data_IF_890802254411
#
_entry.id   IF_890802254411
#
_cell.length_a   1.000
_cell.length_b   1.000
_cell.length_c   1.000
_cell.angle_alpha   90.00
_cell.angle_beta   90.00
_cell.angle_gamma   90.00
#
_symmetry.space_group_name_H-M   'P 1'
#
loop_
_entity.id
_entity.type
_entity.pdbx_description
1 polymer ?
#
# COMPACT_ATOMS: atom_id res chain seq x y z
N UNK A 1 0.17 25.03 -40.99
CA UNK A 1 0.37 24.88 -39.43
C UNK A 1 -0.89 23.65 -39.42
N UNK A 2 -0.13 22.23 -39.78
CA UNK A 2 -1.43 21.30 -39.75
C UNK A 2 -1.09 20.38 -38.01
N UNK A 3 -2.87 20.71 -38.23
CA UNK A 3 -3.06 20.03 -36.55
C UNK A 3 -2.68 18.26 -36.77
N UNK A 4 -2.01 17.48 -36.08
CA UNK A 4 -1.97 16.10 -35.47
C UNK A 4 -2.96 16.24 -34.82
N UNK A 5 -3.71 14.79 -35.65
CA UNK A 5 -4.76 14.02 -34.93
C UNK A 5 -4.32 13.24 -33.76
N UNK A 6 -4.79 13.65 -33.20
CA UNK A 6 -4.85 12.55 -31.67
C UNK A 6 -5.19 11.11 -32.30
N UNK A 7 -3.80 10.50 -31.78
CA UNK A 7 -4.16 8.71 -31.30
C UNK A 7 -5.67 8.69 -30.73
N UNK A 8 -6.34 7.45 -31.30
CA UNK A 8 -7.66 7.12 -30.39
C UNK A 8 -7.29 6.37 -28.90
N UNK A 9 -8.05 6.88 -28.04
CA UNK A 9 -8.51 5.85 -26.43
C UNK A 9 -8.22 4.84 -27.02
N UNK A 10 -7.42 3.55 -26.37
CA UNK A 10 -7.29 2.39 -26.02
C UNK A 10 -8.27 1.94 -25.49
N UNK A 11 -9.77 2.06 -25.17
CA UNK A 11 -10.48 1.84 -24.65
C UNK A 11 -12.19 2.28 -24.97
N UNK A 12 -12.17 1.42 -25.83
CA UNK A 12 -14.07 1.98 -26.19
C UNK A 12 -14.91 1.27 -24.74
N UNK A 13 -15.61 2.30 -24.74
CA UNK A 13 -16.93 2.07 -24.17
C UNK A 13 -17.37 0.69 -23.97
N UNK A 14 -17.26 -0.07 -22.86
CA UNK A 14 -17.72 -0.97 -22.95
C UNK A 14 -19.01 -1.50 -22.00
N UNK A 15 -20.22 -0.02 -22.02
CA UNK A 15 -21.10 -0.13 -21.53
C UNK A 15 -22.61 -0.41 -22.87
N UNK A 16 -22.45 -1.47 -23.31
CA UNK A 16 -23.42 -2.01 -24.08
C UNK A 16 -22.87 -3.60 -24.14
N UNK A 17 -23.75 -4.16 -23.77
CA UNK A 17 -24.49 -5.69 -23.31
C UNK A 17 -24.11 -6.13 -22.03
N UNK A 18 -25.71 -6.43 -21.33
CA UNK A 18 -25.75 -7.04 -20.12
C UNK A 18 -25.69 -8.77 -20.69
N UNK A 19 -24.76 -9.09 -20.15
CA UNK A 19 -24.50 -10.73 -20.11
C UNK A 19 -24.01 -10.95 -18.79
N UNK A 20 -24.97 -11.40 -18.16
CA UNK A 20 -24.54 -11.79 -16.36
C UNK A 20 -23.78 -12.94 -16.92
N UNK A 21 -22.26 -12.56 -16.23
CA UNK A 21 -21.52 -13.91 -16.37
C UNK A 21 -21.63 -13.84 -14.38
N UNK A 22 -21.13 -14.61 -14.42
CA UNK A 22 -21.65 -15.28 -12.69
C UNK A 22 -20.28 -14.79 -12.36
N UNK A 23 -20.46 -14.10 -11.45
CA UNK A 23 -19.38 -13.55 -10.37
C UNK A 23 -20.27 -13.50 -8.81
N UNK A 24 -20.56 -14.61 -8.92
CA UNK A 24 -21.12 -15.40 -7.30
C UNK A 24 -20.26 -15.92 -6.81
N UNK A 25 -19.67 -14.86 -5.56
CA UNK A 25 -18.46 -15.51 -4.85
C UNK A 25 -17.72 -14.59 -4.13
N UNK A 26 -17.86 -13.03 -3.62
CA UNK A 26 -16.77 -12.19 -3.48
C UNK A 26 -17.75 -11.01 -2.78
N UNK A 27 -18.28 -11.40 -1.62
CA UNK A 27 -18.94 -10.62 -0.42
C UNK A 27 -18.93 -11.54 0.71
N UNK A 28 -18.52 -11.13 1.94
CA UNK A 28 -18.77 -11.12 3.53
C UNK A 28 -17.85 -11.19 4.21
N UNK A 29 -17.42 -10.10 4.33
CA UNK A 29 -16.18 -10.90 5.79
C UNK A 29 -15.08 -9.36 6.43
N UNK A 30 -15.88 -8.38 6.15
CA UNK A 30 -15.15 -7.22 6.86
C UNK A 30 -16.39 -6.99 8.29
N UNK A 31 -17.30 -7.89 8.51
CA UNK A 31 -17.79 -7.94 9.73
C UNK A 31 -17.38 -8.26 11.02
N UNK A 32 -16.46 -9.33 10.88
CA UNK A 32 -15.68 -10.41 11.89
C UNK A 32 -14.96 -9.30 12.61
N UNK A 33 -14.86 -8.18 12.86
CA UNK A 33 -13.73 -7.39 13.58
C UNK A 33 -14.30 -7.02 15.12
N UNK A 34 -15.71 -7.30 15.37
CA UNK A 34 -15.88 -7.30 17.27
C UNK A 34 -16.19 -8.76 17.51
N UNK A 35 -14.52 -9.28 17.43
CA UNK A 35 -14.61 -10.69 18.83
C UNK A 35 -14.38 -9.50 19.99
N UNK A 36 -15.09 -9.56 21.20
CA UNK A 36 -13.95 -8.74 22.65
C UNK A 36 -13.07 -10.40 23.14
N UNK A 37 -12.10 -10.24 22.89
CA UNK A 37 -10.59 -10.90 23.47
C UNK A 37 -10.58 -10.78 25.32
N UNK A 38 -10.79 -12.02 25.77
CA UNK A 38 -10.95 -12.63 27.04
C UNK A 38 -9.83 -11.74 27.61
N UNK A 39 -9.61 -10.83 28.89
CA UNK A 39 -8.85 -10.15 29.31
C UNK A 39 -8.33 -11.81 30.31
N UNK A 40 -6.95 -12.26 29.79
CA UNK A 40 -5.84 -12.93 30.45
C UNK A 40 -4.95 -11.81 31.67
N UNK A 41 -5.19 -12.45 32.67
CA UNK A 41 -4.11 -11.59 34.04
C UNK A 41 -2.92 -12.35 34.03
N UNK A 42 -1.90 -11.56 33.31
CA UNK A 42 -0.51 -11.37 33.98
C UNK A 42 -0.28 -11.26 35.27
N UNK A 43 0.68 -12.08 35.99
CA UNK A 43 1.67 -12.08 37.19
C UNK A 43 3.19 -11.50 35.98
N UNK A 44 3.33 -10.50 37.41
CA UNK A 44 4.26 -9.57 37.09
C UNK A 44 5.79 -9.99 38.01
N UNK A 45 6.38 -9.63 37.14
CA UNK A 45 8.30 -10.39 37.33
C UNK A 45 8.65 -9.14 38.10
N UNK A 46 9.34 -9.51 38.94
CA UNK A 46 10.47 -8.85 39.96
C UNK A 46 11.69 -7.80 38.99
N UNK A 47 12.05 -6.88 39.47
CA UNK A 47 12.96 -5.84 38.55
C UNK A 47 14.37 -6.82 39.15
N UNK A 48 14.83 -6.97 38.27
CA UNK A 48 16.76 -6.87 37.85
C UNK A 48 16.85 -5.83 37.12
N UNK A 49 17.81 -5.28 37.33
CA UNK A 49 18.75 -3.96 37.23
C UNK A 49 19.11 -4.13 35.61
N UNK A 50 18.84 -3.88 35.08
CA UNK A 50 18.68 -3.63 33.44
C UNK A 50 19.33 -2.53 32.92
N UNK A 51 20.51 -2.49 32.49
CA UNK A 51 20.94 -0.97 30.90
C UNK A 51 19.77 -0.35 30.50
N UNK A 52 19.68 1.45 30.84
CA UNK A 52 18.57 1.50 30.32
C UNK A 52 18.41 1.19 28.89
N UNK A 53 17.83 0.68 28.37
CA UNK A 53 17.52 0.93 27.10
C UNK A 53 16.92 2.01 26.35
N UNK A 54 17.55 2.62 25.35
CA UNK A 54 17.13 4.13 24.80
C UNK A 54 15.51 4.08 24.72
N UNK A 55 14.75 5.62 25.33
CA UNK A 55 13.72 5.25 24.96
C UNK A 55 12.70 4.92 23.99
N UNK A 56 12.00 4.25 23.87
CA UNK A 56 11.10 3.78 22.80
C UNK A 56 10.81 4.50 21.85
N UNK A 57 11.32 4.53 20.72
CA UNK A 57 10.86 5.90 19.68
C UNK A 57 9.14 5.89 19.90
N UNK A 58 8.82 7.39 19.78
CA UNK A 58 7.53 7.62 19.91
C UNK A 58 7.02 7.35 18.34
N UNK A 59 5.47 6.92 18.04
CA UNK A 59 5.23 6.80 17.05
C UNK A 59 4.78 8.18 16.09
N UNK A 60 4.13 9.53 17.09
CA UNK A 60 4.05 10.48 16.77
C UNK A 60 5.37 11.29 16.51
N UNK A 61 5.50 11.66 15.25
CA UNK A 61 5.97 12.60 14.21
C UNK A 61 5.53 14.04 15.08
N UNK A 62 7.13 14.91 14.86
CA UNK A 62 7.14 16.48 15.42
C UNK A 62 6.30 16.62 14.15
N UNK A 63 5.01 17.78 14.49
CA UNK A 63 4.73 18.70 13.17
C UNK A 63 5.31 19.14 12.79
N UNK A 64 6.59 19.67 13.69
CA UNK A 64 7.11 20.82 12.95
C UNK A 64 8.35 20.57 11.57
N UNK A 65 8.31 18.84 11.83
CA UNK A 65 9.16 18.65 10.86
C UNK A 65 8.59 18.52 9.40
N UNK A 66 7.01 18.69 8.89
CA UNK A 66 6.77 18.22 7.82
C UNK A 66 5.60 19.17 7.79
N UNK A 67 5.10 18.78 6.49
CA UNK A 67 3.69 19.83 6.23
C UNK A 67 3.13 19.10 5.48
N UNK A 68 1.70 19.35 5.72
CA UNK A 68 0.62 18.34 4.81
C UNK A 68 -0.51 19.00 3.80
N UNK A 69 -1.28 18.73 2.72
CA UNK A 69 -1.41 19.23 2.24
C UNK A 69 -2.89 18.74 1.21
N UNK A 70 -3.85 19.18 1.37
CA UNK A 70 -5.33 18.40 1.03
C UNK A 70 -5.14 18.65 -0.97
N UNK A 71 -5.62 17.79 -1.88
CA UNK A 71 -6.24 17.85 -2.93
C UNK A 71 -7.60 17.57 -3.46
N UNK A 72 -8.02 18.24 -4.02
CA UNK A 72 -9.78 17.94 -4.38
C UNK A 72 -9.88 17.72 -5.60
N UNK A 73 -8.83 17.03 -6.46
CA UNK A 73 -8.82 16.96 -7.83
C UNK A 73 -9.97 16.21 -8.77
N UNK A 74 -10.03 16.21 -9.51
CA UNK A 74 -11.47 15.67 -10.20
C UNK A 74 -10.76 15.65 -11.85
N UNK A 75 -10.84 14.20 -12.35
CA UNK A 75 -10.73 13.70 -13.87
C UNK A 75 -12.05 13.76 -14.78
N UNK A 76 -11.89 14.81 -15.18
CA UNK A 76 -12.80 15.10 -15.74
C UNK A 76 -13.38 14.06 -17.30
N UNK A 77 -12.21 13.09 -17.28
CA UNK A 77 -12.59 12.66 -18.85
C UNK A 77 -13.46 11.14 -18.09
N UNK A 78 -12.77 10.88 -17.33
CA UNK A 78 -13.88 9.77 -16.35
C UNK A 78 -14.62 10.19 -15.10
N UNK A 79 -14.93 11.35 -15.70
CA UNK A 79 -15.59 11.97 -14.22
C UNK A 79 -15.71 11.43 -13.15
N UNK A 80 -14.33 11.65 -12.60
CA UNK A 80 -14.39 10.57 -11.43
C UNK A 80 -13.45 11.69 -10.02
N UNK A 81 -13.77 12.15 -9.20
CA UNK A 81 -12.67 12.65 -8.09
C UNK A 81 -11.41 11.92 -7.78
N UNK A 82 -10.88 12.18 -7.49
CA UNK A 82 -9.16 12.08 -7.03
C UNK A 82 -8.73 12.58 -5.88
N UNK A 83 -9.90 12.72 -4.91
CA UNK A 83 -8.99 13.16 -3.47
C UNK A 83 -7.29 12.49 -3.47
N UNK A 84 -6.25 13.57 -2.95
CA UNK A 84 -5.31 13.54 -2.48
C UNK A 84 -4.44 14.19 -1.09
N UNK A 85 -3.91 13.45 -0.33
CA UNK A 85 -2.97 14.16 0.19
C UNK A 85 -1.36 13.95 0.47
N UNK A 86 -0.90 15.07 0.19
CA UNK A 86 0.98 15.15 0.45
C UNK A 86 1.33 15.61 1.62
N UNK A 87 2.04 14.64 1.75
CA UNK A 87 2.99 14.92 2.75
C UNK A 87 4.58 15.61 2.43
N UNK A 88 4.97 16.73 3.03
CA UNK A 88 6.13 17.30 2.44
C UNK A 88 7.22 17.46 3.39
N UNK A 89 8.70 17.59 3.70
CA UNK A 89 9.87 18.21 4.35
C UNK A 89 9.43 19.87 4.62
N UNK A 90 8.89 20.02 5.93
CA UNK A 90 8.89 21.39 6.40
C UNK A 90 10.75 21.97 5.90
N UNK A 91 11.46 21.12 5.56
CA UNK A 91 12.85 21.81 5.43
C UNK A 91 12.53 21.95 4.11
N UNK A 92 13.60 23.42 3.58
CA UNK A 92 13.31 23.56 2.22
C UNK A 92 13.84 22.61 1.36
N UNK A 93 13.83 22.07 0.33
CA UNK A 93 14.35 20.70 -0.51
C UNK A 93 14.82 21.62 -2.09
N UNK A 94 16.20 21.30 -2.29
CA UNK A 94 16.40 21.51 -3.38
C UNK A 94 15.45 21.55 -4.53
N UNK A 95 15.44 22.13 -5.79
CA UNK A 95 14.24 21.10 -7.17
C UNK A 95 15.18 19.88 -8.16
N UNK A 96 14.01 19.27 -7.70
CA UNK A 96 14.74 17.94 -8.59
C UNK A 96 15.08 16.77 -7.50
N UNK A 97 15.22 16.85 -6.19
CA UNK A 97 16.11 16.17 -5.54
C UNK A 97 15.00 15.00 -4.71
N UNK A 98 13.86 15.70 -4.27
CA UNK A 98 13.02 14.72 -3.30
C UNK A 98 12.65 13.05 -3.81
N UNK A 99 12.73 12.09 -3.51
CA UNK A 99 11.81 10.97 -3.65
C UNK A 99 10.30 11.13 -3.10
N UNK A 100 9.40 10.80 -4.22
CA UNK A 100 7.85 10.79 -4.13
C UNK A 100 7.24 9.06 -4.14
N UNK A 101 6.85 9.03 -2.81
CA UNK A 101 6.13 7.75 -2.51
C UNK A 101 4.79 8.18 -2.75
N UNK A 102 3.80 7.14 -3.63
CA UNK A 102 2.56 7.33 -4.16
C UNK A 102 1.80 6.09 -3.43
N UNK A 103 1.00 6.60 -2.47
CA UNK A 103 0.02 5.13 -1.28
C UNK A 103 -0.86 5.34 -1.74
N UNK A 104 -1.73 3.88 -2.34
CA UNK A 104 -3.01 3.29 -2.48
C UNK A 104 -3.57 2.82 -0.71
N UNK A 105 -4.36 3.42 -0.49
CA UNK A 105 -5.05 2.90 0.93
C UNK A 105 -5.81 1.48 0.29
N UNK A 106 -5.94 0.41 1.76
CA UNK A 106 -6.69 -0.69 2.04
C UNK A 106 -8.00 -0.30 1.49
N UNK A 107 -9.20 -1.52 1.54
CA UNK A 107 -10.74 -1.05 1.01
C UNK A 107 -10.86 -0.08 2.12
N UNK A 108 -11.84 0.58 1.91
CA UNK A 108 -12.57 1.75 3.20
C UNK A 108 -11.92 2.13 3.88
N UNK A 109 -10.23 2.71 3.33
CA UNK A 109 -9.48 3.73 3.86
C UNK A 109 -9.87 4.87 3.33
N UNK A 110 -8.91 6.25 3.54
CA UNK A 110 -9.01 7.28 2.78
C UNK A 110 -7.55 8.04 2.50
N UNK A 111 -7.49 8.95 1.52
CA UNK A 111 -6.18 9.68 1.48
C UNK A 111 -5.68 10.33 3.57
N UNK A 112 -6.61 10.14 4.28
CA UNK A 112 -6.03 10.68 5.65
C UNK A 112 -5.31 9.31 6.57
N UNK A 113 -5.17 8.06 6.00
CA UNK A 113 -4.85 7.04 6.62
C UNK A 113 -3.35 6.97 5.96
N UNK A 114 -3.13 5.60 7.53
CA UNK A 114 -1.68 5.50 7.17
C UNK A 114 -1.29 6.68 7.48
N UNK A 115 -1.44 7.81 8.27
CA UNK A 115 -0.54 9.28 8.03
C UNK A 115 0.55 9.55 8.64
N UNK A 116 1.05 7.80 9.93
CA UNK A 116 2.33 7.88 10.29
C UNK A 116 3.39 7.21 9.53
N UNK A 117 3.01 6.31 8.31
CA UNK A 117 3.77 6.41 7.11
C UNK A 117 4.33 7.67 6.50
N UNK A 118 3.27 8.80 6.51
CA UNK A 118 3.01 9.95 5.15
C UNK A 118 3.99 10.75 6.29
N UNK A 119 4.02 10.92 7.27
CA UNK A 119 4.56 12.40 8.30
C UNK A 119 6.11 11.68 8.67
N UNK A 120 6.62 10.37 8.60
CA UNK A 120 7.87 9.75 8.54
C UNK A 120 8.20 10.38 7.72
N UNK A 121 7.68 9.81 6.15
CA UNK A 121 8.77 9.87 5.23
C UNK A 121 9.32 11.56 4.95
N UNK A 122 7.79 12.31 5.08
CA UNK A 122 8.04 13.56 5.39
C UNK A 122 9.07 14.69 5.81
N UNK A 123 9.31 13.61 7.46
CA UNK A 123 9.81 13.90 8.08
C UNK A 123 11.71 13.65 8.02
N UNK A 124 11.84 12.98 6.74
CA UNK A 124 13.04 12.54 6.79
C UNK A 124 13.54 12.49 5.24
N UNK A 125 12.72 13.88 4.73
CA UNK A 125 13.64 13.93 3.02
C UNK A 125 12.46 13.25 2.13
N UNK A 126 11.12 12.63 2.35
CA UNK A 126 10.61 11.86 1.05
C UNK A 126 8.97 12.48 1.40
N UNK A 127 8.92 12.98 -0.22
CA UNK A 127 7.21 13.46 -0.35
C UNK A 127 6.66 11.75 -0.29
N UNK A 128 5.35 12.20 0.61
CA UNK A 128 4.41 11.16 -0.05
C UNK A 128 3.09 11.62 -0.30
N UNK A 129 2.70 11.03 -1.09
CA UNK A 129 0.73 11.51 -1.82
C UNK A 129 0.32 10.14 -1.42
N UNK A 130 -0.90 10.63 -0.75
CA UNK A 130 -1.82 9.77 -0.43
C UNK A 130 -3.24 9.46 -1.37
N UNK A 131 -3.31 8.92 -2.31
CA UNK A 131 -4.49 8.89 -2.85
C UNK A 131 -5.98 7.93 -2.41
N UNK A 132 -6.67 8.55 -2.34
CA UNK A 132 -8.25 8.37 -1.76
C UNK A 132 -8.74 7.72 -3.45
N UNK A 133 -9.28 6.45 -3.50
CA UNK A 133 -10.06 5.74 -4.49
C UNK A 133 -11.35 5.78 -3.95
N UNK A 134 -12.47 6.48 -4.61
CA UNK A 134 -13.85 6.85 -4.77
C UNK A 134 -14.63 6.18 -5.52
N UNK A 135 -15.29 5.03 -4.32
CA UNK A 135 -16.17 3.91 -5.04
C UNK A 135 -15.33 2.74 -3.94
N UNK A 136 -14.16 2.63 -3.31
CA UNK A 136 -13.78 1.29 -2.69
C UNK A 136 -12.98 2.47 -1.34
N UNK A 137 -13.55 3.49 -1.07
CA UNK A 137 -13.13 4.47 0.25
C UNK A 137 -13.74 4.47 1.19
N UNK A 138 -13.56 5.34 2.18
CA UNK A 138 -14.04 5.51 3.37
C UNK A 138 -15.74 5.51 3.38
N UNK A 139 -16.62 5.68 2.28
CA UNK A 139 -17.78 5.77 2.51
C UNK A 139 -18.56 4.90 2.05
N UNK A 140 -17.73 3.64 1.98
CA UNK A 140 -18.41 2.44 1.62
C UNK A 140 -18.82 1.75 3.24
N UNK A 141 -18.68 2.80 4.37
CA UNK A 141 -19.32 2.33 5.77
C UNK A 141 -20.06 3.37 5.90
N UNK A 142 -20.37 3.86 5.09
CA UNK A 142 -21.79 4.96 5.41
C UNK A 142 -23.21 4.55 4.78
N UNK A 143 -24.23 5.21 5.65
CA UNK A 143 -25.37 4.75 4.77
C UNK A 143 -26.33 3.22 5.56
N UNK A 144 -27.04 2.85 4.52
CA UNK A 144 -27.73 1.39 5.13
C UNK A 144 -27.04 0.40 5.55
N UNK A 145 -26.71 0.19 6.42
CA UNK A 145 -26.13 -1.73 6.81
C UNK A 145 -26.27 -2.50 5.70
N UNK A 146 -27.88 -2.23 5.90
CA UNK A 146 -28.31 -3.53 4.74
C UNK A 146 -27.97 -3.63 3.47
N UNK A 147 -27.20 -2.24 2.71
CA UNK A 147 -26.58 -2.53 1.16
C UNK A 147 -25.03 -2.60 1.91
N UNK A 148 -24.38 -2.83 3.14
CA UNK A 148 -23.07 -2.93 2.98
C UNK A 148 -22.36 -3.85 2.08
N UNK A 149 -23.25 -5.22 2.20
CA UNK A 149 -22.60 -6.02 1.36
C UNK A 149 -22.37 -6.04 0.03
N UNK A 150 -23.19 -5.57 -0.76
CA UNK A 150 -23.47 -5.07 -2.25
C UNK A 150 -22.33 -3.57 -2.29
N UNK A 151 -21.86 -2.89 -1.37
CA UNK A 151 -21.36 -1.96 -1.61
C UNK A 151 -19.76 -2.22 -1.64
N UNK A 152 -19.55 -3.27 -0.53
CA UNK A 152 -18.20 -4.12 -0.93
C UNK A 152 -18.36 -4.71 -1.82
N UNK A 153 -18.95 -5.43 -2.72
CA UNK A 153 -18.83 -6.03 -4.14
C UNK A 153 -18.33 -5.30 -4.91
N UNK A 154 -19.32 -3.98 -4.76
CA UNK A 154 -19.05 -3.04 -6.11
C UNK A 154 -17.72 -2.74 -6.10
N UNK A 155 -17.00 -2.18 -4.98
CA UNK A 155 -15.75 -2.14 -4.41
C UNK A 155 -14.61 -3.15 -4.69
N UNK A 156 -14.93 -3.95 -5.20
CA UNK A 156 -14.22 -5.20 -5.20
C UNK A 156 -14.18 -5.76 -6.76
N UNK A 157 -15.24 -4.80 -7.62
CA UNK A 157 -14.79 -5.34 -9.14
C UNK A 157 -13.81 -4.85 -9.71
N UNK A 158 -13.59 -5.63 -11.01
CA UNK A 158 -12.44 -5.87 -11.18
C UNK A 158 -12.23 -4.00 -11.97
N UNK A 159 -13.73 -3.23 -12.60
CA UNK A 159 -13.39 -1.77 -12.97
C UNK A 159 -13.03 -0.89 -12.09
N UNK A 160 -13.30 -0.99 -10.52
CA UNK A 160 -12.79 -0.50 -9.55
C UNK A 160 -11.32 -0.77 -9.44
N UNK A 161 -10.62 -1.68 -9.53
CA UNK A 161 -9.28 -2.42 -9.91
C UNK A 161 -8.30 -1.45 -10.72
N UNK A 162 -9.05 -1.55 -12.00
CA UNK A 162 -8.70 -0.92 -12.81
C UNK A 162 -8.69 1.23 -12.49
N UNK A 163 -10.13 1.46 -12.08
CA UNK A 163 -9.91 2.72 -11.81
C UNK A 163 -8.89 3.37 -10.66
N UNK A 164 -8.71 2.25 -9.87
CA UNK A 164 -7.51 2.67 -8.55
C UNK A 164 -6.29 2.88 -9.08
N UNK A 165 -5.90 1.95 -10.17
CA UNK A 165 -4.33 2.91 -11.05
C UNK A 165 -4.29 3.58 -11.51
N UNK A 166 -5.75 3.88 -12.86
CA UNK A 166 -5.71 5.49 -13.12
C UNK A 166 -5.41 6.49 -12.21
N UNK A 167 -6.17 6.31 -11.10
CA UNK A 167 -6.29 7.00 -10.07
C UNK A 167 -4.93 7.71 -9.39
N UNK A 168 -3.75 6.72 -9.11
CA UNK A 168 -2.87 6.68 -8.84
C UNK A 168 -2.15 7.37 -10.29
N UNK A 169 -2.38 7.07 -11.79
CA UNK A 169 -1.76 8.03 -12.59
C UNK A 169 -1.86 9.20 -12.45
N UNK A 170 -3.40 9.60 -12.17
CA UNK A 170 -3.84 10.74 -12.22
C UNK A 170 -3.84 11.71 -11.69
N UNK A 171 -3.13 11.20 -10.63
CA UNK A 171 -2.43 12.14 -9.01
C UNK A 171 -0.91 12.23 -9.38
N UNK A 172 -0.14 11.13 -10.23
CA UNK A 172 1.13 11.54 -10.23
C UNK A 172 0.95 12.72 -11.55
N UNK A 173 0.24 12.89 -12.36
CA UNK A 173 0.30 13.54 -13.48
C UNK A 173 -0.25 15.33 -13.03
N UNK A 174 -1.10 15.11 -12.13
CA UNK A 174 -1.70 16.29 -11.07
C UNK A 174 -0.52 16.72 -10.18
N UNK A 175 0.17 16.05 -9.22
CA UNK A 175 1.36 16.54 -8.51
C UNK A 175 2.55 17.02 -9.40
N UNK A 176 3.06 16.53 -10.36
CA UNK A 176 3.55 16.47 -11.29
C UNK A 176 3.92 17.73 -11.98
N UNK A 177 2.50 18.21 -12.20
CA UNK A 177 2.69 19.75 -13.03
C UNK A 177 2.42 20.67 -11.97
N UNK A 178 2.05 20.35 -10.85
CA UNK A 178 1.76 21.46 -9.72
C UNK A 178 3.28 22.12 -9.35
N UNK A 179 3.43 23.23 -8.63
CA UNK A 179 4.20 23.97 -8.30
C UNK A 179 5.24 23.08 -7.29
N UNK A 180 4.51 22.46 -6.73
CA UNK A 180 5.22 21.11 -5.80
C UNK A 180 6.05 19.93 -6.56
N UNK A 181 5.98 20.33 -7.95
CA UNK A 181 6.00 19.02 -8.48
C UNK A 181 7.64 19.20 -8.64
N UNK A 182 8.00 20.71 -8.65
CA UNK A 182 9.30 20.85 -9.51
C UNK A 182 10.16 20.21 -8.20
N UNK A 183 10.00 19.68 -6.92
CA UNK A 183 10.40 19.68 -5.99
C UNK A 183 10.86 17.81 -5.87
N UNK A 184 10.52 17.04 -6.87
CA UNK A 184 10.67 15.62 -7.14
C UNK A 184 11.69 15.32 -8.04
N UNK A 185 11.70 14.09 -7.30
CA UNK A 185 12.80 13.62 -8.70
C UNK A 185 11.95 12.28 -9.30
N UNK A 186 11.94 12.75 -10.53
CA UNK A 186 10.95 11.58 -11.46
C UNK A 186 11.51 10.57 -11.67
N UNK A 187 12.81 10.36 -11.30
CA UNK A 187 13.54 8.72 -11.62
C UNK A 187 13.17 8.29 -9.94
N UNK A 188 12.61 8.45 -9.38
CA UNK A 188 12.81 8.14 -7.65
C UNK A 188 11.22 8.13 -6.94
N UNK A 189 10.39 7.59 -8.01
CA UNK A 189 8.92 7.68 -7.92
C UNK A 189 8.43 5.84 -7.12
N UNK A 190 8.34 6.06 -6.06
CA UNK A 190 7.91 4.52 -5.52
C UNK A 190 6.39 4.26 -5.18
N UNK A 191 5.84 3.03 -5.59
CA UNK A 191 4.41 3.03 -5.39
C UNK A 191 4.08 2.04 -3.91
N UNK A 192 3.41 2.83 -3.31
CA UNK A 192 3.45 2.04 -1.69
C UNK A 192 1.74 1.63 -1.46
N UNK A 193 1.23 0.47 -0.87
CA UNK A 193 0.08 0.37 -0.37
C UNK A 193 -0.03 -0.81 0.57
N UNK A 194 -1.12 -0.89 0.96
CA UNK A 194 -1.62 -1.84 1.75
C UNK A 194 -3.13 -2.52 2.07
N UNK A 195 -3.23 -3.68 1.91
CA UNK A 195 -3.83 -4.63 1.52
C UNK A 195 -4.83 -4.72 -0.09
N UNK A 196 -6.14 -3.92 -0.74
CA UNK A 196 -6.56 -3.80 -1.84
C UNK A 196 -5.32 -2.59 -2.46
N UNK A 197 -4.95 -1.85 -1.73
CA UNK A 197 -3.93 -1.06 -1.89
C UNK A 197 -2.57 -1.73 -2.64
N UNK A 198 -2.12 -2.47 -1.77
CA UNK A 198 -1.11 -3.78 -2.51
C UNK A 198 -1.21 -4.40 -3.82
N UNK A 199 -2.59 -4.35 -3.66
CA UNK A 199 -3.19 -5.25 -5.25
C UNK A 199 -3.20 -3.90 -6.41
N UNK A 200 -2.95 -2.54 -6.10
CA UNK A 200 -3.17 -1.73 -6.85
C UNK A 200 -1.65 -0.98 -7.04
N UNK A 201 -0.79 -1.37 -5.97
CA UNK A 201 0.58 -1.35 -6.07
C UNK A 201 1.13 -2.14 -7.20
N UNK A 202 0.77 -3.48 -6.97
CA UNK A 202 1.36 -4.63 -7.73
C UNK A 202 1.04 -4.51 -8.72
N UNK A 203 -0.37 -4.07 -9.48
CA UNK A 203 -0.82 -4.00 -11.28
C UNK A 203 -0.01 -2.19 -11.39
N UNK A 204 0.10 -1.19 -10.55
CA UNK A 204 1.36 -0.17 -11.68
C UNK A 204 2.41 -0.66 -11.26
N UNK A 205 3.01 -1.81 -11.27
CA UNK A 205 4.48 -1.84 -10.73
C UNK A 205 4.61 -3.54 -11.80
N UNK A 206 3.57 -3.73 -12.69
CA UNK A 206 3.86 -4.63 -13.69
C UNK A 206 3.30 -6.19 -13.30
N UNK A 207 2.70 -6.39 -12.86
CA UNK A 207 1.76 -6.97 -12.59
C UNK A 207 0.46 -7.40 -13.88
N UNK A 208 0.46 -8.60 -14.21
CA UNK A 208 -0.12 -8.69 -15.63
C UNK A 208 -1.29 -9.83 -15.17
N UNK A 209 -2.85 -9.05 -14.98
CA UNK A 209 -3.95 -9.80 -15.28
C UNK A 209 -3.97 -10.07 -16.43
N UNK A 210 -5.03 -10.90 -16.32
CA UNK A 210 -5.78 -11.43 -17.35
C UNK A 210 -7.55 -10.75 -17.68
N UNK A 211 -7.55 -10.41 -18.23
CA UNK A 211 -9.42 -10.09 -19.28
C UNK A 211 -9.98 -10.31 -19.42
N UNK A 212 -10.79 -11.64 -20.13
CA UNK A 212 -11.25 -11.88 -21.86
C UNK A 212 -10.46 -12.09 -22.06
N UNK A 213 -9.37 -13.48 -21.71
CA UNK A 213 -8.43 -13.96 -22.36
C UNK A 213 -7.28 -12.79 -23.11
N UNK A 214 -7.34 -11.32 -22.83
CA UNK A 214 -6.65 -10.58 -23.01
C UNK A 214 -5.75 -10.18 -21.85
N UNK A 215 -4.42 -10.02 -21.85
CA UNK A 215 -3.16 -9.71 -20.84
C UNK A 215 -3.80 -8.28 -20.87
N UNK A 216 -3.78 -7.94 -19.56
CA UNK A 216 -3.89 -6.46 -19.06
C UNK A 216 -2.41 -6.09 -18.64
N UNK A 217 -1.71 -5.05 -19.20
CA UNK A 217 -0.54 -4.35 -18.35
C UNK A 217 -0.61 -3.11 -18.06
N UNK A 218 -1.00 -2.81 -16.32
CA UNK A 218 -1.52 -1.29 -15.95
C UNK A 218 0.13 -0.72 -15.71
N UNK A 219 1.67 -1.14 -15.87
CA UNK A 219 2.69 -0.56 -15.62
C UNK A 219 2.90 0.71 -15.56
N UNK A 220 3.11 1.74 -14.98
CA UNK A 220 3.51 3.10 -14.75
C UNK A 220 4.57 3.16 -15.19
N UNK A 221 5.95 3.55 -16.04
CA UNK A 221 7.10 3.41 -16.06
C UNK A 221 7.91 4.37 -15.28
N UNK A 222 6.97 5.03 -14.75
CA UNK A 222 7.77 6.19 -13.50
C UNK A 222 8.01 5.89 -12.56
N UNK A 223 7.38 3.96 -11.97
CA UNK A 223 7.70 3.74 -11.34
C UNK A 223 8.97 2.70 -10.48
N UNK A 224 9.60 3.31 -9.74
CA UNK A 224 11.38 2.77 -10.10
C UNK A 224 11.01 1.55 -8.40
N UNK A 225 10.14 1.74 -7.74
CA UNK A 225 10.25 0.48 -6.35
C UNK A 225 8.85 0.69 -5.99
N UNK A 226 8.44 -0.90 -5.33
CA UNK A 226 7.35 -1.18 -4.65
C UNK A 226 7.17 -1.46 -3.27
N UNK A 227 6.29 -0.69 -2.60
CA UNK A 227 6.20 -1.44 -1.24
C UNK A 227 4.77 -1.93 -1.05
N UNK A 228 4.92 -2.85 -0.48
CA UNK A 228 3.27 -3.78 -0.39
C UNK A 228 3.32 -4.35 1.06
N UNK A 229 2.09 -3.60 1.74
CA UNK A 229 2.03 -4.20 3.13
C UNK A 229 0.56 -5.33 3.09
N UNK A 230 0.67 -6.18 3.48
CA UNK A 230 -0.45 -6.98 3.66
C UNK A 230 -1.21 -7.42 2.23
N UNK A 231 -0.39 -7.32 1.40
CA UNK A 231 -0.57 -7.78 0.08
C UNK A 231 -1.39 -8.93 -0.09
N UNK A 232 -2.89 -8.93 -0.14
CA UNK A 232 -3.80 -10.14 -0.84
C UNK A 232 -3.71 -10.42 -1.90
N UNK A 233 -3.67 -11.91 -2.13
CA UNK A 233 -3.82 -12.29 -3.81
C UNK A 233 -5.01 -12.05 -4.98
N UNK A 234 -4.48 -11.89 -5.69
CA UNK A 234 -5.74 -11.68 -6.69
C UNK A 234 -6.64 -13.02 -7.33
N UNK A 235 -7.69 -12.82 -6.06
CA UNK A 235 -8.71 -14.07 -5.99
C UNK A 235 -9.39 -14.57 -7.18
N UNK A 236 -9.13 -15.73 -7.70
CA UNK A 236 -9.85 -16.04 -8.89
C UNK A 236 -9.48 -15.57 -10.27
N UNK A 237 -7.83 -15.06 -9.67
CA UNK A 237 -7.69 -14.33 -11.16
C UNK A 237 -6.33 -15.48 -12.13
N UNK A 238 -5.71 -16.63 -11.39
CA UNK A 238 -5.29 -17.32 -11.92
C UNK A 238 -4.14 -17.23 -11.17
N UNK A 239 -2.70 -17.87 -11.79
CA UNK A 239 -1.93 -18.43 -10.64
C UNK A 239 -0.66 -17.09 -10.42
N UNK A 240 -0.48 -16.76 -9.25
CA UNK A 240 0.08 -16.17 -8.74
C UNK A 240 1.68 -15.63 -9.77
N UNK A 241 2.04 -16.78 -10.10
CA UNK A 241 3.51 -16.73 -10.84
C UNK A 241 3.61 -16.21 -11.93
N UNK A 242 2.05 -16.02 -12.55
CA UNK A 242 1.99 -15.63 -14.40
C UNK A 242 1.59 -14.07 -13.86
N UNK A 243 0.62 -14.17 -12.57
CA UNK A 243 0.09 -12.43 -12.70
C UNK A 243 1.40 -11.41 -11.76
N UNK A 244 2.27 -12.22 -11.45
CA UNK A 244 3.76 -11.29 -10.84
C UNK A 244 4.58 -10.96 -10.98
N UNK A 245 4.85 -12.23 -12.35
CA UNK A 245 6.36 -12.71 -12.69
C UNK A 245 6.93 -11.36 -13.66
N UNK A 246 5.63 -10.45 -14.28
CA UNK A 246 5.78 -8.96 -14.87
C UNK A 246 6.46 -8.00 -14.32
N UNK A 247 6.34 -8.05 -12.70
CA UNK A 247 6.80 -6.75 -11.65
C UNK A 247 8.38 -6.63 -11.71
N UNK A 248 8.76 -5.96 -12.33
CA UNK A 248 10.33 -5.76 -12.69
C UNK A 248 11.13 -4.49 -12.27
N UNK A 249 10.56 -4.20 -10.68
CA UNK A 249 11.08 -3.12 -10.10
C UNK A 249 11.42 -3.76 -8.61
N UNK A 250 12.29 -3.14 -8.00
CA UNK A 250 13.02 -3.59 -6.69
C UNK A 250 11.44 -3.55 -5.15
N UNK A 251 10.98 -4.99 -5.01
CA UNK A 251 10.09 -4.64 -3.91
C UNK A 251 10.34 -4.91 -2.46
N UNK A 252 9.57 -4.09 -1.46
CA UNK A 252 9.27 -4.49 -0.44
C UNK A 252 8.01 -5.47 0.48
N UNK A 253 7.86 -6.16 0.83
CA UNK A 253 7.34 -6.91 1.36
C UNK A 253 7.02 -7.18 2.81
N UNK A 254 5.57 -6.73 3.44
CA UNK A 254 5.11 -6.53 4.86
C UNK A 254 4.45 -6.92 4.99
N UNK A 255 4.37 -8.12 6.21
CA UNK A 255 3.08 -8.45 6.80
C UNK A 255 3.19 -9.15 7.98
N UNK A 256 1.99 -10.05 8.93
CA UNK A 256 2.53 -10.22 9.61
C UNK A 256 1.88 -11.89 9.82
N UNK A 257 2.36 -12.76 11.10
CA UNK A 257 1.69 -14.14 10.83
C UNK A 257 0.12 -14.55 11.60
N UNK A 258 -0.49 -13.10 12.01
CA UNK A 258 -2.13 -13.59 11.98
C UNK A 258 -2.69 -12.53 10.95
N UNK A 259 -1.38 -12.28 9.63
CA UNK A 259 -2.80 -10.94 9.00
C UNK A 259 -3.49 -12.38 7.93
N UNK A 260 -4.50 -11.99 8.29
CA UNK A 260 -5.53 -13.48 8.02
C UNK A 260 -6.93 -11.85 7.58
N UNK A 261 -7.03 -12.30 6.27
CA UNK A 261 -8.64 -12.01 4.90
C UNK A 261 -9.42 -13.11 5.08
N UNK A 262 -10.64 -12.86 5.74
CA UNK A 262 -11.17 -13.56 5.30
C UNK A 262 -12.76 -13.00 4.55
N UNK A 263 -13.02 -13.77 3.52
CA UNK A 263 -14.31 -13.03 2.60
C UNK A 263 -14.81 -13.93 2.36
N UNK A 264 -16.61 -14.44 2.12
CA UNK A 264 -16.83 -15.41 1.33
C UNK A 264 -16.49 -15.85 0.36
N UNK A 265 -16.10 -16.91 0.33
CA UNK A 265 -15.22 -18.38 -0.33
C UNK A 265 -14.14 -17.99 -0.23
N UNK A 266 -13.26 -17.32 -0.02
CA UNK A 266 -11.44 -17.22 0.35
C UNK A 266 -11.73 -16.68 1.28
N UNK A 267 -10.39 -17.34 1.81
CA UNK A 267 -9.27 -16.99 3.04
C UNK A 267 -8.16 -17.35 2.65
N UNK A 268 -7.51 -16.28 3.30
CA UNK A 268 -5.98 -16.01 2.88
C UNK A 268 -5.31 -15.64 4.14
N UNK A 269 -3.82 -16.20 3.90
CA UNK A 269 -3.44 -16.32 5.34
C UNK A 269 -1.82 -15.44 4.74
N UNK A 270 -1.12 -16.15 5.79
CA UNK A 270 0.22 -15.74 5.90
C UNK A 270 0.85 -16.21 4.66
N UNK A 271 0.35 -17.80 4.05
CA UNK A 271 0.90 -18.43 3.20
C UNK A 271 0.99 -17.46 1.90
N UNK A 272 0.01 -17.39 1.48
CA UNK A 272 -0.74 -16.19 0.83
C UNK A 272 0.48 -14.79 0.42
N UNK A 273 1.13 -14.62 1.22
CA UNK A 273 1.49 -13.65 1.50
C UNK A 273 3.04 -14.07 0.97
N UNK A 274 3.69 -15.55 1.63
CA UNK A 274 4.72 -15.92 0.87
C UNK A 274 4.33 -16.29 -0.46
N UNK A 275 3.62 -16.52 -0.75
CA UNK A 275 3.36 -17.51 -2.16
C UNK A 275 3.50 -15.84 -3.08
N UNK A 276 2.71 -14.86 -3.06
CA UNK A 276 2.94 -13.71 -3.53
C UNK A 276 4.91 -13.22 -3.83
N UNK A 277 5.41 -13.35 -2.66
CA UNK A 277 6.80 -12.49 -2.43
C UNK A 277 7.49 -13.47 -3.18
N UNK A 278 7.45 -15.00 -3.36
CA UNK A 278 8.37 -15.31 -4.14
C UNK A 278 8.11 -15.21 -5.30
N UNK A 279 6.87 -15.23 -5.96
CA UNK A 279 5.84 -15.01 -7.32
C UNK A 279 6.57 -13.86 -7.96
N UNK A 280 6.64 -12.80 -6.60
CA UNK A 280 6.92 -11.48 -7.32
C UNK A 280 8.36 -11.18 -8.20
N UNK A 281 7.98 -10.92 -9.46
CA UNK A 281 9.61 -10.65 -9.93
C UNK A 281 10.23 -12.02 -10.60
N UNK A 282 9.76 -12.99 -10.82
CA UNK A 282 9.78 -14.19 -11.33
C UNK A 282 10.73 -14.27 -11.92
N UNK A 283 10.58 -13.95 -13.26
CA UNK A 283 11.49 -13.67 -14.27
C UNK A 283 12.48 -12.63 -14.35
N UNK A 284 12.66 -12.14 -13.79
CA UNK A 284 13.68 -10.88 -13.56
C UNK A 284 14.40 -10.70 -11.99
N UNK A 285 15.63 -11.10 -11.97
CA UNK A 285 15.73 -11.04 -11.13
C UNK A 285 15.83 -9.45 -10.70
N UNK A 286 15.01 -9.16 -9.46
CA UNK A 286 14.73 -7.58 -9.10
C UNK A 286 14.92 -7.89 -7.36
N UNK A 287 15.98 -7.37 -6.57
CA UNK A 287 15.89 -7.14 -5.40
C UNK A 287 14.37 -6.79 -4.76
N UNK A 288 14.48 -8.38 -3.74
CA UNK A 288 13.27 -8.22 -2.88
C UNK A 288 13.49 -8.18 -1.31
N UNK A 289 12.68 -8.21 -0.49
CA UNK A 289 12.59 -7.84 1.10
C UNK A 289 11.67 -8.18 1.53
N UNK A 290 11.92 -8.97 2.25
CA UNK A 290 10.53 -9.32 2.94
C UNK A 290 10.87 -8.87 4.88
N UNK A 291 9.44 -8.65 5.12
CA UNK A 291 9.64 -8.64 6.67
C UNK A 291 7.91 -9.38 7.53
N UNK A 292 8.23 -10.19 8.35
CA UNK A 292 7.08 -10.72 8.71
C UNK A 292 7.11 -10.21 10.14
N UNK A 293 5.69 -9.52 10.55
CA UNK A 293 5.95 -9.77 12.28
C UNK A 293 5.01 -10.33 13.03
N UNK A 294 5.19 -11.01 14.18
CA UNK A 294 4.52 -11.67 15.30
C UNK A 294 3.65 -10.93 15.57
N UNK A 295 2.30 -12.13 15.32
CA UNK A 295 1.14 -12.00 16.21
C UNK A 295 0.37 -10.10 15.63
N UNK A 296 0.60 -9.73 14.61
CA UNK A 296 -0.08 -8.79 13.60
C UNK A 296 -1.50 -9.38 12.86
N UNK A 297 -2.31 -8.80 13.19
CA UNK A 297 -3.28 -9.07 12.48
C UNK A 297 -3.25 -8.13 11.27
N UNK A 298 -4.16 -8.25 9.91
CA UNK A 298 -4.35 -7.73 8.74
C UNK A 298 -4.64 -6.02 9.35
N UNK A 299 -5.21 -5.95 10.22
CA UNK A 299 -5.64 -4.24 10.47
C UNK A 299 -4.05 -3.36 11.10
N UNK A 300 -3.50 -4.20 11.72
CA UNK A 300 -2.26 -3.82 12.70
C UNK A 300 -1.46 -2.58 11.85
N UNK A 301 -1.58 -2.43 10.41
CA UNK A 301 -0.46 -1.60 9.85
C UNK A 301 -1.31 -0.25 9.19
N UNK A 302 -2.76 -0.01 9.91
CA UNK A 302 -3.73 1.08 9.75
C UNK A 302 -3.99 1.99 10.61
N UNK A 303 -3.97 3.13 10.65
CA UNK A 303 -3.92 4.52 11.47
C UNK A 303 -5.03 3.75 13.03
N UNK A 304 -5.81 2.55 12.66
CA UNK A 304 -6.81 2.22 13.95
C UNK A 304 -6.11 2.09 15.48
N UNK A 305 -6.71 2.71 16.44
CA UNK A 305 -5.92 2.18 17.48
C UNK A 305 -6.40 1.00 17.95
N UNK A 306 -5.36 0.60 18.39
CA UNK A 306 -5.24 -0.73 19.74
C UNK A 306 -5.96 -1.90 18.36
N UNK A 307 -5.85 -1.87 17.02
CA UNK A 307 -5.59 -3.17 16.28
C UNK A 307 -4.63 -4.10 16.40
N UNK A 308 -4.31 -4.74 17.00
CA UNK A 308 -2.92 -6.00 17.58
C UNK A 308 -2.57 -5.42 18.93
N UNK A 309 -3.39 -4.81 19.89
CA UNK A 309 -3.41 -4.29 21.55
C UNK A 309 -2.17 -3.20 21.05
N UNK A 310 -2.58 -2.72 22.66
CA UNK A 310 -2.23 -1.19 22.34
C UNK A 310 -0.74 -1.09 23.00
N UNK A 311 0.02 -2.46 23.02
CA UNK A 311 1.11 -2.71 23.01
C UNK A 311 2.16 -2.93 21.69
N UNK A 312 1.56 -3.61 21.14
CA UNK A 312 2.07 -4.19 19.94
C UNK A 312 1.47 -3.57 18.73
N UNK A 313 0.71 -2.74 18.64
CA UNK A 313 0.21 -1.58 17.56
C UNK A 313 1.21 -0.55 17.44
N UNK A 314 1.37 -0.03 18.09
CA UNK A 314 2.85 1.53 17.76
C UNK A 314 3.82 1.05 17.46
N UNK A 315 4.16 -0.38 18.31
CA UNK A 315 5.75 -1.00 18.21
C UNK A 315 5.83 -1.57 16.75
N UNK A 316 4.65 -1.84 15.75
CA UNK A 316 4.65 -2.62 14.19
C UNK A 316 4.58 -1.80 13.59
N UNK A 317 4.10 -0.28 13.81
CA UNK A 317 3.88 0.82 13.38
C UNK A 317 5.68 1.38 13.09
N UNK A 318 6.06 1.51 14.18
CA UNK A 318 7.41 2.09 14.37
C UNK A 318 8.18 1.63 13.27
N UNK A 319 8.41 0.15 13.61
CA UNK A 319 9.29 -0.67 12.64
C UNK A 319 8.70 -0.91 11.05
N UNK A 320 7.67 -0.82 11.20
CA UNK A 320 7.10 -0.71 9.33
C UNK A 320 7.41 0.40 8.85
N UNK A 321 7.74 1.59 9.40
CA UNK A 321 7.95 2.90 8.69
C UNK A 321 9.37 2.95 8.80
N UNK A 322 10.12 2.40 10.10
CA UNK A 322 11.45 2.63 9.62
C UNK A 322 12.10 1.48 8.65
N UNK A 323 11.93 0.36 8.66
CA UNK A 323 11.88 -0.76 7.47
C UNK A 323 11.86 0.27 5.73
N UNK A 324 10.80 0.33 6.23
CA UNK A 324 10.12 1.41 4.50
C UNK A 324 11.04 2.10 4.29
N UNK A 325 11.62 2.76 5.25
CA UNK A 325 12.86 4.34 4.97
C UNK A 325 13.76 4.03 4.46
N UNK A 326 14.37 2.77 5.61
CA UNK A 326 15.52 2.26 5.39
C UNK A 326 15.34 1.45 3.47
N UNK A 327 14.56 0.65 3.29
CA UNK A 327 14.17 0.21 1.69
C UNK A 327 14.85 0.98 1.00
N UNK A 328 13.60 2.74 0.96
CA UNK A 328 13.74 3.90 0.02
C UNK A 328 15.34 3.86 0.15
N UNK A 329 16.09 4.29 1.60
CA UNK A 329 17.60 4.55 1.30
C UNK A 329 18.43 3.83 0.58
N UNK A 330 17.87 2.24 0.71
CA UNK A 330 18.78 1.60 -0.18
C UNK A 330 18.83 1.33 -1.53
N UNK A 331 17.59 1.40 -1.74
CA UNK A 331 17.22 1.09 -3.32
C UNK A 331 17.44 2.69 -4.45
N UNK A 332 17.11 3.49 -3.56
CA UNK A 332 17.55 5.08 -4.21
C UNK A 332 18.55 5.49 -4.33
N UNK A 333 19.28 5.33 -3.13
CA UNK A 333 20.52 6.14 -2.17
C UNK A 333 21.56 5.30 -2.42
N UNK A 334 21.44 3.67 -2.44
CA UNK A 334 22.43 2.44 -2.11
C UNK A 334 23.03 2.67 -0.96
N UNK A 335 22.00 3.29 0.57
CA UNK A 335 22.74 2.76 1.94
C UNK A 335 21.90 1.95 2.43
N UNK A 336 22.10 0.71 2.09
CA UNK A 336 21.44 -0.25 3.02
C UNK A 336 21.91 -0.36 4.28
N UNK A 337 22.46 0.44 5.01
CA UNK A 337 23.40 0.35 6.41
C UNK A 337 22.03 0.06 7.27
N UNK A 338 21.20 0.89 7.44
CA UNK A 338 19.63 1.30 7.92
C UNK A 338 18.64 -0.40 8.13
N UNK A 339 18.86 -0.99 6.79
CA UNK A 339 17.88 -2.20 6.50
C UNK A 339 18.84 -3.54 6.94
N UNK A 340 20.05 -3.14 6.91
CA UNK A 340 20.70 -4.63 7.40
C UNK A 340 20.80 -4.53 9.05
N UNK A 341 20.59 -3.57 9.56
CA UNK A 341 20.64 -2.80 11.23
C UNK A 341 18.77 -3.60 11.46
N UNK A 342 17.93 -3.49 10.77
CA UNK A 342 16.90 -3.34 11.34
C UNK A 342 15.92 -4.77 12.00
N UNK A 343 16.60 -5.97 11.20
CA UNK A 343 16.01 -7.23 11.86
C UNK A 343 16.75 -7.43 13.16
N UNK A 344 18.02 -7.00 13.87
CA UNK A 344 18.33 -6.98 14.88
C UNK A 344 17.73 -6.27 15.78
N UNK A 345 17.80 -4.62 15.29
CA UNK A 345 16.86 -3.45 16.38
C UNK A 345 15.51 -4.31 16.54
N UNK A 346 14.51 -5.40 15.77
CA UNK A 346 13.27 -5.55 15.74
C UNK A 346 13.22 -7.29 16.01
N UNK A 347 14.56 -7.82 16.68
CA UNK A 347 14.05 -8.93 17.01
C UNK A 347 13.40 -9.67 17.68
N UNK A 348 12.53 -8.83 18.43
CA UNK A 348 11.48 -9.06 19.66
C UNK A 348 9.98 -9.21 18.76
N UNK A 349 9.94 -8.75 17.49
CA UNK A 349 8.61 -8.16 17.10
C UNK A 349 8.88 -9.05 15.53
N UNK A 350 9.91 -9.38 15.10
CA UNK A 350 10.38 -10.23 13.85
C UNK A 350 10.16 -11.53 13.78
N UNK A 351 9.26 -12.62 13.38
CA UNK A 351 9.15 -13.68 13.27
C UNK A 351 10.23 -14.28 11.64
N UNK A 352 9.98 -13.44 10.44
CA UNK A 352 10.81 -13.53 9.72
C UNK A 352 11.37 -12.45 8.73
N UNK A 353 13.17 -11.99 8.26
CA UNK A 353 13.66 -11.26 7.53
C UNK A 353 14.01 -11.80 6.24
N UNK A 354 13.98 -11.54 5.13
CA UNK A 354 14.34 -12.03 3.74
C UNK A 354 15.13 -11.06 3.34
N UNK A 355 16.24 -11.00 2.81
CA UNK A 355 16.87 -9.89 1.43
C UNK A 355 17.25 -10.94 0.28
N UNK A 356 16.26 -10.78 -0.39
CA UNK A 356 17.02 -11.35 -1.91
C UNK A 356 17.73 -10.45 -3.07
N UNK A 357 19.43 -10.53 -3.23
CA UNK A 357 19.39 -9.93 -4.18
C UNK A 357 18.94 -10.44 -5.68
N UNK A 358 19.68 -9.60 -6.59
CA UNK A 358 19.86 -10.21 -7.81
C UNK A 358 20.54 -11.27 -8.23
#
# INVERSE_FOLDING_TARGET
MASNPMKPDPFPDALGHRRKVWFSGVLLACVAMLSPEGARTQESPQPGATLASPAPEALEVDASLFTAQSFDWFDSQRQRPVPAKLYLPAAQAAAGTLPLVVFSHGIGGSRDGYSYLGRYFAAHGVGSLHVQHVGSDRQIWSGNPLTLPARLSDAAQVSEALHRVQDLRYALDQILAAPAGALFDTRRIVAAGHSYGANTTMLISGAQVEQQGQKLSLRDPRISAAILISAPPFYGMGDPSKILSGIDVPTLHITATEDVIQIPGYVSGLQDRMDIFNATGSERAVPKVLAVFKDGSHSIFTDRAGTGGVNLNPRVKIATRQLALAFLNGILARDYRAMDAWPRSHASLVARFEKLEP
#
